data_IF_508274349875
#
_entry.id   IF_508274349875
#
_cell.length_a   1.000
_cell.length_b   1.000
_cell.length_c   1.000
_cell.angle_alpha   90.00
_cell.angle_beta   90.00
_cell.angle_gamma   90.00
#
_symmetry.space_group_name_H-M   'P 1'
#
loop_
_entity.id
_entity.type
_entity.pdbx_description
1 polymer ?
#
# COMPACT_ATOMS: atom_id res chain seq x y z
N UNK A 1 45.11 -19.62 45.40
CA UNK A 1 44.40 -19.20 43.93
C UNK A 1 42.88 -18.69 44.10
N UNK A 2 42.54 -17.72 44.30
CA UNK A 2 41.30 -16.74 44.12
C UNK A 2 40.97 -16.35 42.48
N UNK A 3 40.14 -17.13 42.19
CA UNK A 3 39.35 -16.74 40.74
C UNK A 3 38.36 -16.32 41.34
N UNK A 4 37.79 -15.16 41.67
CA UNK A 4 36.24 -15.07 41.94
C UNK A 4 36.04 -13.95 41.40
N UNK A 5 34.86 -14.31 40.38
CA UNK A 5 33.94 -12.80 39.85
C UNK A 5 34.50 -11.42 39.06
N UNK A 6 34.95 -11.54 37.93
CA UNK A 6 34.93 -10.50 37.40
C UNK A 6 34.58 -10.56 35.79
N UNK A 7 33.67 -11.66 35.33
CA UNK A 7 33.39 -12.14 34.01
C UNK A 7 31.72 -12.02 33.35
N UNK A 8 31.07 -11.42 34.78
CA UNK A 8 29.74 -11.53 34.37
C UNK A 8 28.97 -10.23 34.08
N UNK A 9 29.95 -8.65 34.35
CA UNK A 9 29.45 -7.61 33.80
C UNK A 9 29.55 -7.30 32.48
N UNK A 10 30.37 -7.84 31.71
CA UNK A 10 30.73 -7.38 30.39
C UNK A 10 30.11 -8.27 29.33
N UNK A 11 29.25 -9.37 29.53
CA UNK A 11 28.71 -11.01 28.51
C UNK A 11 26.85 -9.28 28.34
N UNK A 12 26.50 -9.04 29.52
CA UNK A 12 25.53 -7.69 29.16
C UNK A 12 25.36 -6.71 28.34
N UNK A 13 26.44 -6.38 28.40
CA UNK A 13 26.36 -4.56 27.99
C UNK A 13 26.95 -5.01 26.37
N UNK A 14 27.17 -6.12 25.86
CA UNK A 14 27.78 -6.53 24.25
C UNK A 14 26.07 -7.11 23.78
N UNK A 15 25.43 -7.40 24.93
CA UNK A 15 24.25 -8.02 23.78
C UNK A 15 22.76 -6.70 23.95
N UNK A 16 23.17 -5.40 25.04
CA UNK A 16 22.46 -4.41 24.64
C UNK A 16 22.95 -3.55 23.19
N UNK A 17 24.06 -3.79 22.89
CA UNK A 17 24.54 -2.82 21.45
C UNK A 17 23.91 -3.28 19.82
N UNK A 18 23.55 -5.10 20.36
CA UNK A 18 22.78 -5.51 19.03
C UNK A 18 21.28 -5.32 18.95
N UNK A 19 20.68 -4.15 19.66
CA UNK A 19 19.38 -3.81 19.54
C UNK A 19 18.74 -2.61 19.22
N UNK A 20 20.18 -1.54 18.77
CA UNK A 20 19.87 -0.61 18.26
C UNK A 20 20.20 -0.58 16.89
N UNK A 21 19.23 -1.22 15.60
CA UNK A 21 19.18 -1.33 14.38
C UNK A 21 18.10 -1.83 13.67
N UNK A 22 16.97 -1.60 14.20
CA UNK A 22 15.77 -1.76 12.94
C UNK A 22 15.35 0.15 13.30
N UNK A 23 16.03 0.65 12.06
CA UNK A 23 16.10 1.92 10.78
C UNK A 23 14.43 1.81 10.73
N UNK A 24 13.55 1.81 10.80
CA UNK A 24 12.33 1.94 10.38
C UNK A 24 11.91 3.31 9.42
N UNK A 25 13.10 3.59 8.63
CA UNK A 25 12.94 4.53 7.62
C UNK A 25 12.60 4.26 6.24
N UNK A 26 12.74 3.03 5.89
CA UNK A 26 12.70 2.51 4.38
C UNK A 26 10.91 2.53 4.35
N UNK A 27 10.27 3.62 4.30
CA UNK A 27 8.66 3.48 3.48
C UNK A 27 9.18 3.15 1.71
N UNK A 28 8.09 2.35 1.44
CA UNK A 28 8.24 2.19 0.10
C UNK A 28 7.78 3.71 -0.98
N UNK A 29 6.93 4.58 -0.12
CA UNK A 29 6.95 5.55 -0.61
C UNK A 29 7.14 6.58 0.04
N UNK A 30 7.89 7.89 -0.33
CA UNK A 30 8.68 9.01 -0.07
C UNK A 30 7.57 9.26 1.06
N UNK A 31 7.60 10.51 2.13
CA UNK A 31 7.00 11.29 2.91
C UNK A 31 6.46 11.98 1.51
N UNK A 32 5.11 12.53 1.79
CA UNK A 32 4.18 13.40 0.85
C UNK A 32 5.34 14.85 1.50
N UNK A 33 5.69 15.30 0.64
CA UNK A 33 6.19 16.94 0.91
C UNK A 33 5.17 18.22 0.88
N UNK A 34 5.24 18.91 1.42
CA UNK A 34 3.76 20.10 1.86
C UNK A 34 3.57 20.41 0.64
N UNK A 35 3.62 19.63 -0.14
CA UNK A 35 3.07 20.46 -1.64
C UNK A 35 1.90 20.06 -1.48
N UNK A 36 0.68 21.16 -1.19
CA UNK A 36 -0.56 20.79 -1.62
C UNK A 36 -1.36 19.69 -2.94
N UNK A 37 -1.05 19.17 -2.32
CA UNK A 37 -2.02 17.82 -3.42
C UNK A 37 -3.40 18.55 -3.67
N UNK A 38 -3.70 18.59 -4.75
CA UNK A 38 -5.35 19.27 -5.04
C UNK A 38 -6.43 17.60 -4.12
N UNK A 39 -7.39 18.67 -3.81
CA UNK A 39 -8.46 17.84 -2.98
C UNK A 39 -9.06 17.12 -4.05
N UNK A 40 -8.94 16.10 -4.88
CA UNK A 40 -9.66 14.93 -5.26
C UNK A 40 -11.35 14.71 -5.02
N UNK A 41 -12.34 15.36 -5.63
CA UNK A 41 -13.93 15.28 -5.44
C UNK A 41 -13.86 13.78 -5.93
N UNK A 42 -15.13 12.80 -5.59
CA UNK A 42 -15.67 12.04 -6.39
C UNK A 42 -16.22 12.15 -7.50
N UNK A 43 -16.68 13.27 -7.50
CA UNK A 43 -17.59 13.87 -8.83
C UNK A 43 -16.37 14.18 -10.03
N UNK A 44 -15.52 14.34 -9.35
CA UNK A 44 -14.47 14.74 -10.43
C UNK A 44 -13.92 13.48 -10.69
N UNK A 45 -13.39 12.50 -10.09
CA UNK A 45 -13.31 11.13 -10.57
C UNK A 45 -14.51 10.37 -11.49
N UNK A 46 -15.36 10.58 -11.13
CA UNK A 46 -16.43 9.84 -12.28
C UNK A 46 -16.27 10.36 -13.38
N UNK A 47 -15.89 11.81 -13.77
CA UNK A 47 -16.32 12.44 -15.09
C UNK A 47 -14.39 12.30 -15.87
N UNK A 48 -13.45 11.61 -15.00
CA UNK A 48 -12.38 10.82 -15.72
C UNK A 48 -12.41 9.59 -16.13
N UNK A 49 -12.39 9.78 -17.61
CA UNK A 49 -12.14 8.09 -18.18
C UNK A 49 -10.72 7.74 -17.82
N UNK A 50 -10.92 6.64 -17.38
CA UNK A 50 -9.68 5.76 -17.40
C UNK A 50 -8.43 6.25 -18.56
N UNK A 51 -7.28 6.85 -17.59
CA UNK A 51 -6.30 7.36 -18.74
C UNK A 51 -5.64 5.97 -19.37
N UNK A 52 -5.21 6.80 -20.28
CA UNK A 52 -4.35 5.80 -21.59
C UNK A 52 -3.11 4.88 -20.43
N UNK A 53 -2.42 6.30 -19.39
CA UNK A 53 -1.32 5.52 -19.19
C UNK A 53 -1.91 4.71 -18.21
N UNK A 54 -2.45 3.86 -17.65
CA UNK A 54 -2.82 3.14 -16.77
C UNK A 54 -2.65 1.56 -17.78
N UNK A 55 -1.13 1.36 -18.39
CA UNK A 55 -0.94 0.02 -18.61
C UNK A 55 -1.38 -0.71 -18.67
N UNK A 56 -1.77 -1.55 -19.21
CA UNK A 56 -1.65 -3.13 -19.41
C UNK A 56 -0.90 -3.98 -19.57
N UNK A 57 0.06 -3.56 -19.94
CA UNK A 57 1.59 -3.94 -20.36
C UNK A 57 1.51 -4.54 -19.11
N UNK A 58 2.47 -5.79 -18.97
CA UNK A 58 2.85 -7.01 -17.48
C UNK A 58 4.21 -6.03 -17.33
N UNK A 59 4.36 -5.04 -16.11
CA UNK A 59 5.48 -4.41 -15.84
C UNK A 59 6.09 -5.00 -14.59
N UNK A 60 7.58 -5.10 -14.42
CA UNK A 60 8.39 -5.50 -13.30
C UNK A 60 8.33 -4.41 -11.79
N UNK A 61 8.13 -4.77 -11.17
CA UNK A 61 8.43 -4.10 -9.90
C UNK A 61 9.19 -5.01 -8.67
N UNK A 62 9.63 -3.72 -7.99
CA UNK A 62 10.15 -4.27 -6.69
C UNK A 62 9.82 -4.59 -5.89
N UNK A 63 8.93 -5.74 -5.27
CA UNK A 63 8.43 -5.87 -3.86
C UNK A 63 9.53 -6.42 -3.02
N UNK A 64 9.57 -6.28 -2.13
CA UNK A 64 10.55 -6.86 -1.37
C UNK A 64 11.72 -7.38 -1.36
N UNK A 65 12.65 -6.82 -2.04
CA UNK A 65 13.66 -7.02 -2.94
C UNK A 65 13.96 -7.78 -3.44
N UNK A 66 12.62 -8.13 -4.30
CA UNK A 66 12.47 -9.19 -5.62
C UNK A 66 11.76 -8.31 -6.60
N UNK A 67 12.32 -8.75 -7.94
CA UNK A 67 11.30 -8.19 -9.07
C UNK A 67 10.21 -9.36 -9.06
N UNK A 68 9.17 -8.68 -9.22
CA UNK A 68 7.66 -9.04 -9.62
C UNK A 68 7.10 -8.80 -10.99
N UNK A 69 6.89 -9.26 -11.77
CA UNK A 69 5.98 -9.54 -12.98
C UNK A 69 4.26 -9.34 -12.33
N UNK A 70 4.07 -7.91 -12.74
CA UNK A 70 2.68 -7.81 -11.79
C UNK A 70 1.65 -7.23 -13.67
N UNK A 71 0.26 -7.80 -13.08
CA UNK A 71 -0.69 -7.62 -15.04
C UNK A 71 -1.05 -6.56 -14.90
N UNK A 72 -1.13 -5.36 -14.07
CA UNK A 72 -1.27 -3.66 -13.70
C UNK A 72 -0.38 -3.22 -13.01
N UNK A 73 -0.32 -1.69 -13.57
CA UNK A 73 0.17 -0.65 -12.17
C UNK A 73 -0.78 0.36 -12.46
N UNK A 74 -0.75 0.42 -11.58
CA UNK A 74 -2.29 1.66 -10.87
C UNK A 74 -1.42 3.33 -10.37
N UNK A 75 -1.30 3.99 -11.44
CA UNK A 75 -0.83 5.22 -11.36
C UNK A 75 -2.24 6.60 -11.10
N UNK A 76 -2.07 7.68 -10.20
CA UNK A 76 -2.83 8.68 -10.41
C UNK A 76 -4.41 8.69 -10.07
N UNK A 77 -5.44 9.18 -10.13
CA UNK A 77 -6.45 9.33 -10.14
C UNK A 77 -7.28 7.42 -10.24
N UNK A 78 -7.76 7.60 -9.10
CA UNK A 78 -8.54 5.79 -9.06
C UNK A 78 -10.10 5.69 -8.73
N UNK A 79 -10.51 5.00 -9.97
CA UNK A 79 -12.16 5.30 -8.81
C UNK A 79 -12.81 4.20 -10.04
N UNK A 80 -13.20 4.23 -11.57
CA UNK A 80 -13.73 3.51 -12.26
C UNK A 80 -12.45 2.77 -12.97
N UNK A 81 -12.54 0.80 -12.48
CA UNK A 81 -11.46 -0.04 -13.43
C UNK A 81 -12.00 -1.01 -13.19
N UNK A 82 -11.40 -2.37 -13.82
CA UNK A 82 -11.70 -3.80 -13.28
C UNK A 82 -10.19 -4.16 -13.10
N UNK A 83 -10.05 -4.65 -12.36
CA UNK A 83 -8.47 -5.34 -11.91
C UNK A 83 -8.43 -7.02 -11.98
N UNK A 84 -7.68 -7.45 -12.15
CA UNK A 84 -7.27 -8.79 -12.71
C UNK A 84 -6.36 -9.05 -12.20
N UNK A 85 -5.92 -10.67 -11.14
CA UNK A 85 -4.57 -11.17 -11.39
C UNK A 85 -3.53 -10.45 -10.28
N UNK A 86 -2.16 -10.08 -10.45
CA UNK A 86 -1.38 -9.05 -9.73
C UNK A 86 -1.46 -7.83 -9.97
N UNK A 87 -1.90 -6.93 -9.02
CA UNK A 87 -1.98 -5.31 -9.21
C UNK A 87 -0.75 -4.64 -7.98
N UNK A 88 -0.14 -4.20 -8.84
CA UNK A 88 0.71 -2.88 -8.34
C UNK A 88 -0.05 -1.34 -8.03
N UNK A 89 -0.11 -0.86 -6.95
CA UNK A 89 -0.84 0.05 -6.39
C UNK A 89 0.55 1.72 -6.27
N UNK A 90 0.67 2.31 -7.17
CA UNK A 90 1.79 2.99 -6.78
C UNK A 90 1.39 4.38 -6.12
N UNK A 91 2.75 4.81 -5.93
CA UNK A 91 2.88 6.12 -5.44
C UNK A 91 2.21 7.27 -5.29
N UNK A 92 1.76 7.25 -6.46
CA UNK A 92 1.25 8.72 -6.99
C UNK A 92 -0.34 8.38 -7.22
N UNK A 93 -0.84 7.19 -6.94
CA UNK A 93 -2.30 6.41 -6.81
C UNK A 93 -2.64 7.27 -6.03
N UNK A 94 -3.88 8.14 -6.41
CA UNK A 94 -4.96 8.92 -6.00
C UNK A 94 -6.57 8.52 -6.22
N UNK A 95 -6.96 8.71 -4.71
CA UNK A 95 -8.49 8.50 -4.53
C UNK A 95 -9.13 9.50 -4.17
N UNK A 96 -10.36 9.79 -4.40
CA UNK A 96 -11.59 10.51 -3.78
C UNK A 96 -11.05 10.59 -1.75
N UNK A 97 -11.38 11.76 -1.39
CA UNK A 97 -11.76 12.34 -0.11
C UNK A 97 -12.90 11.45 0.20
N UNK A 98 -12.64 10.93 1.16
CA UNK A 98 -13.56 10.10 1.90
C UNK A 98 -14.41 11.19 2.66
N UNK A 99 -15.58 11.61 2.26
CA UNK A 99 -16.37 13.05 2.05
C UNK A 99 -17.73 12.16 3.62
N UNK A 100 -17.47 10.91 3.57
CA UNK A 100 -18.71 10.18 4.16
C UNK A 100 -18.19 9.55 5.34
N UNK A 101 -16.88 8.76 5.73
CA UNK A 101 -16.56 8.30 6.84
C UNK A 101 -15.43 8.37 7.09
N UNK A 102 -14.66 9.25 7.81
CA UNK A 102 -13.58 9.92 7.60
C UNK A 102 -12.48 9.15 9.24
N UNK A 103 -13.41 8.76 9.57
CA UNK A 103 -13.23 8.48 11.42
C UNK A 103 -12.56 6.80 11.69
N UNK A 104 -12.72 5.78 10.63
CA UNK A 104 -12.11 4.70 11.09
C UNK A 104 -11.68 3.70 9.67
N UNK A 105 -12.14 3.92 8.61
CA UNK A 105 -12.24 2.80 7.64
C UNK A 105 -12.95 3.77 6.15
N UNK A 106 -11.99 4.79 5.32
CA UNK A 106 -12.49 5.68 4.31
C UNK A 106 -12.90 4.93 3.13
N UNK A 107 -14.31 5.42 2.91
CA UNK A 107 -14.50 4.30 1.75
C UNK A 107 -14.65 5.18 0.60
N UNK A 108 -13.28 5.52 0.31
CA UNK A 108 -12.82 5.70 -1.03
C UNK A 108 -13.19 5.90 -2.56
N UNK A 109 -13.69 4.25 -2.51
CA UNK A 109 -13.96 3.64 -3.51
C UNK A 109 -15.70 3.78 -3.92
N UNK A 110 -16.75 4.17 -2.49
CA UNK A 110 -18.05 4.20 -2.81
C UNK A 110 -18.63 4.77 -3.60
N UNK A 111 -19.43 4.59 -4.67
CA UNK A 111 -19.94 5.37 -5.67
C UNK A 111 -18.71 5.33 -6.74
N UNK A 112 -17.82 4.31 -6.82
CA UNK A 112 -17.18 4.17 -7.82
C UNK A 112 -17.32 2.62 -8.50
N UNK A 113 -17.31 2.56 -10.05
CA UNK A 113 -17.57 1.21 -10.43
C UNK A 113 -15.82 0.59 -10.69
N UNK A 114 -15.54 0.58 -9.41
CA UNK A 114 -14.20 -0.84 -9.28
C UNK A 114 -14.98 -2.20 -9.35
N UNK A 115 -14.34 -3.18 -9.99
CA UNK A 115 -14.36 -4.52 -9.56
C UNK A 115 -13.07 -4.86 -9.69
N UNK A 116 -13.03 -6.28 -8.81
CA UNK A 116 -12.04 -6.67 -8.14
C UNK A 116 -12.40 -8.19 -8.49
N UNK A 117 -11.29 -8.79 -9.34
CA UNK A 117 -11.80 -10.18 -9.37
C UNK A 117 -11.21 -11.34 -8.23
N UNK A 118 -12.19 -11.96 -8.24
CA UNK A 118 -11.52 -13.19 -7.03
C UNK A 118 -9.93 -13.72 -7.36
N UNK A 119 -9.67 -13.63 -6.52
CA UNK A 119 -7.94 -14.27 -6.19
C UNK A 119 -7.01 -13.01 -6.90
N UNK A 120 -7.51 -11.94 -7.07
CA UNK A 120 -6.38 -10.83 -7.19
C UNK A 120 -6.28 -10.37 -6.24
N UNK A 121 -4.39 -10.47 -6.05
CA UNK A 121 -3.38 -9.80 -5.60
C UNK A 121 -2.95 -8.49 -5.37
N UNK A 122 -3.35 -7.20 -4.81
CA UNK A 122 -3.06 -5.96 -4.39
C UNK A 122 -2.03 -5.93 -3.62
N UNK A 123 -0.72 -5.45 -4.29
CA UNK A 123 0.37 -4.65 -3.50
C UNK A 123 0.32 -2.72 -3.64
N UNK A 124 0.27 -2.63 -2.50
CA UNK A 124 0.16 -1.13 -1.98
C UNK A 124 1.54 -0.37 -1.30
N UNK A 125 2.42 0.15 -2.65
CA UNK A 125 2.94 0.90 -2.53
C UNK A 125 3.17 1.78 -0.92
N UNK A 126 2.12 2.29 -0.86
CA UNK A 126 1.68 3.00 0.27
C UNK A 126 1.41 2.37 1.17
N UNK A 127 1.47 1.66 1.34
CA UNK A 127 1.17 0.17 2.46
C UNK A 127 2.77 -0.63 2.76
N UNK A 128 3.57 0.19 1.98
CA UNK A 128 5.08 -1.26 2.18
C UNK A 128 4.57 -2.04 1.44
N UNK A 129 4.18 -2.51 0.22
CA UNK A 129 4.34 -3.36 -0.58
C UNK A 129 3.29 -4.68 0.08
N UNK A 130 2.42 -4.21 1.14
CA UNK A 130 2.00 -5.22 1.85
C UNK A 130 0.88 -5.64 0.73
N UNK A 131 0.09 -7.17 0.92
CA UNK A 131 -0.39 -8.00 -0.12
C UNK A 131 -1.72 -8.15 0.15
N UNK A 132 -2.78 -7.60 -0.31
CA UNK A 132 -3.98 -8.18 -0.07
C UNK A 132 -4.91 -8.85 -1.01
N UNK A 133 -5.12 -9.69 -0.50
CA UNK A 133 -5.50 -11.17 -1.08
C UNK A 133 -7.00 -11.44 -0.75
N UNK A 134 -8.16 -10.68 -1.21
CA UNK A 134 -9.01 -10.65 -1.61
C UNK A 134 -9.85 -9.07 -2.16
N UNK A 135 -9.13 -8.13 -2.52
CA UNK A 135 -9.12 -6.98 -3.27
C UNK A 135 -9.65 -6.15 -1.92
N UNK A 136 -9.31 -4.85 -2.00
CA UNK A 136 -9.31 -3.93 -1.28
C UNK A 136 -11.32 -3.75 -0.73
N UNK A 137 -11.72 -5.02 -0.64
CA UNK A 137 -13.25 -4.10 -0.36
C UNK A 137 -13.53 -3.69 0.63
N UNK A 138 -12.64 -3.75 1.39
CA UNK A 138 -13.07 -2.19 2.63
C UNK A 138 -12.91 -1.07 2.37
N UNK A 139 -12.76 -0.53 1.25
CA UNK A 139 -12.70 0.76 1.12
C UNK A 139 -14.17 1.02 -0.23
N UNK A 140 -14.35 -0.07 -0.81
CA UNK A 140 -15.73 -0.15 -1.78
C UNK A 140 -16.95 0.45 -1.21
N UNK A 141 -17.09 -0.20 -0.17
CA UNK A 141 -18.70 0.07 0.70
C UNK A 141 -19.14 -0.78 0.11
N UNK A 142 -18.94 -2.10 -0.13
CA UNK A 142 -19.64 -3.57 -0.76
C UNK A 142 -19.14 -4.27 0.26
N UNK A 143 -20.25 -4.90 0.64
CA UNK A 143 -20.17 -6.25 1.88
C UNK A 143 -19.48 -7.17 1.21
N UNK A 144 -18.11 -7.49 1.30
CA UNK A 144 -17.49 -8.78 0.50
C UNK A 144 -18.50 -9.88 0.90
N UNK A 145 -19.31 -10.20 -0.36
CA UNK A 145 -19.78 -11.53 -0.25
C UNK A 145 -18.64 -12.49 -0.01
N UNK A 146 -18.97 -13.44 1.14
CA UNK A 146 -18.04 -14.15 1.48
C UNK A 146 -18.32 -15.98 -0.01
N UNK A 147 -17.51 -15.72 -0.39
CA UNK A 147 -17.29 -16.88 -1.37
C UNK A 147 -16.25 -17.78 -0.85
#
# INVERSE_FOLDING_TARGET
MKISKMIIPATVFIFSILLTACERNNTVCPPELDSEKPTLRLTNLLLVTPGPDQSTENIEVEIGKKMILVDKYISGPVCNDDWSGIIYVGCDAQVAEAELDADANPLFFKGCNLDIEPNTVVYVAAHNNEAFYKGCSCHTGKNPIHQ
#
